data_IF_684488775992
#
_entry.id   IF_684488775992
#
_cell.length_a   1.000
_cell.length_b   1.000
_cell.length_c   1.000
_cell.angle_alpha   90.00
_cell.angle_beta   90.00
_cell.angle_gamma   90.00
#
_symmetry.space_group_name_H-M   'P 1'
#
loop_
_entity.id
_entity.type
_entity.pdbx_description
1 polymer ?
#
# COMPACT_ATOMS: atom_id res chain seq x y z
N UNK A 1 -18.05 -20.65 4.39
CA UNK A 1 -17.29 -20.45 3.86
C UNK A 1 -16.78 -21.60 2.92
N UNK A 2 -17.13 -22.44 1.96
CA UNK A 2 -16.05 -23.66 1.34
C UNK A 2 -14.73 -23.54 1.26
N UNK A 3 -13.36 -23.76 2.07
CA UNK A 3 -12.76 -23.05 2.24
C UNK A 3 -11.73 -23.29 0.63
N UNK A 4 -11.54 -22.28 0.13
CA UNK A 4 -10.60 -22.26 -1.12
C UNK A 4 -9.72 -23.30 -0.85
N UNK A 5 -9.58 -23.93 -1.62
CA UNK A 5 -8.43 -24.94 -1.79
C UNK A 5 -7.57 -24.49 -2.84
N UNK A 6 -6.17 -23.78 -3.01
CA UNK A 6 -5.34 -22.98 -3.90
C UNK A 6 -4.13 -24.42 -4.06
N UNK A 7 -4.05 -24.86 -4.98
CA UNK A 7 -3.33 -25.68 -5.64
C UNK A 7 -1.86 -25.71 -5.40
N UNK A 8 -1.10 -26.92 -4.10
CA UNK A 8 -0.22 -26.15 -3.70
C UNK A 8 0.34 -25.58 -2.57
N UNK A 9 -1.01 -24.64 -2.19
CA UNK A 9 -0.50 -23.53 -1.14
C UNK A 9 -0.94 -24.88 0.17
N UNK A 10 -0.38 -24.22 1.12
CA UNK A 10 -0.70 -25.21 2.49
C UNK A 10 -1.35 -23.66 2.96
N UNK A 11 -2.45 -24.01 3.40
CA UNK A 11 -3.02 -22.77 4.11
C UNK A 11 -3.30 -22.89 5.38
N UNK A 12 -2.55 -22.13 6.87
CA UNK A 12 -3.24 -22.06 7.70
C UNK A 12 -4.52 -21.79 7.80
N UNK A 13 -5.02 -22.69 9.35
CA UNK A 13 -6.36 -22.02 9.91
C UNK A 13 -6.40 -20.47 9.96
N UNK A 14 -7.56 -19.54 8.95
CA UNK A 14 -7.83 -17.97 9.28
C UNK A 14 -7.72 -17.28 10.58
N UNK A 15 -6.60 -16.66 10.77
CA UNK A 15 -6.70 -15.65 12.14
C UNK A 15 -7.50 -15.11 12.03
N UNK A 16 -8.62 -14.85 12.83
CA UNK A 16 -9.60 -13.91 13.36
C UNK A 16 -9.45 -13.37 14.82
N UNK A 17 -9.63 -11.90 14.90
CA UNK A 17 -9.80 -11.62 16.55
C UNK A 17 -10.64 -10.04 16.35
N UNK A 18 -11.14 -9.95 17.55
CA UNK A 18 -11.74 -8.88 17.85
C UNK A 18 -11.25 -7.87 18.51
N UNK A 19 -10.45 -6.52 18.34
CA UNK A 19 -10.22 -5.23 18.94
C UNK A 19 -10.71 -4.69 19.25
N UNK A 20 -11.12 -4.04 20.38
CA UNK A 20 -11.67 -3.30 21.22
C UNK A 20 -11.04 -1.92 21.70
N UNK A 21 -10.88 -0.73 20.92
CA UNK A 21 -10.26 0.40 21.50
C UNK A 21 -11.11 1.45 21.88
N UNK A 22 -10.99 1.61 22.92
CA UNK A 22 -12.63 2.41 23.64
C UNK A 22 -13.68 2.01 23.48
N UNK A 23 -14.48 2.60 22.23
CA UNK A 23 -15.82 2.07 21.83
C UNK A 23 -15.93 1.26 20.81
N UNK A 24 -15.02 1.35 19.97
CA UNK A 24 -15.05 0.63 18.66
C UNK A 24 -14.47 -0.78 18.83
N UNK A 25 -14.95 -1.57 17.91
CA UNK A 25 -14.64 -2.88 18.17
C UNK A 25 -14.76 -3.49 16.23
N UNK A 26 -13.09 -3.77 16.04
CA UNK A 26 -12.88 -4.12 14.97
C UNK A 26 -12.08 -5.67 14.59
N UNK A 27 -13.13 -6.12 13.66
CA UNK A 27 -12.74 -7.25 13.19
C UNK A 27 -11.57 -7.75 12.50
N UNK A 28 -10.59 -8.18 13.07
CA UNK A 28 -9.41 -8.18 12.14
C UNK A 28 -9.27 -9.79 11.59
N UNK A 29 -8.72 -10.42 10.24
CA UNK A 29 -8.56 -11.24 9.96
C UNK A 29 -7.17 -11.38 9.12
N UNK A 30 -6.52 -12.77 9.19
CA UNK A 30 -5.39 -12.93 8.98
C UNK A 30 -5.30 -14.00 7.79
N UNK A 31 -4.88 -14.04 6.79
CA UNK A 31 -4.87 -15.40 6.17
C UNK A 31 -3.31 -15.52 5.80
N UNK A 32 -2.73 -16.72 5.96
CA UNK A 32 -1.47 -17.18 5.84
C UNK A 32 -1.60 -18.51 4.71
N UNK A 33 -0.52 -18.37 3.85
CA UNK A 33 -0.16 -19.79 2.81
C UNK A 33 1.25 -20.07 2.68
N UNK A 34 1.52 -21.33 2.89
CA UNK A 34 2.62 -21.45 2.41
C UNK A 34 3.08 -22.42 1.19
N UNK A 35 3.99 -22.08 0.36
CA UNK A 35 3.87 -22.75 -0.97
C UNK A 35 5.52 -23.34 -0.85
N UNK A 36 5.88 -24.29 -1.74
CA UNK A 36 7.26 -25.14 -1.10
C UNK A 36 8.03 -24.66 -2.51
N UNK A 37 7.68 -24.00 -3.02
CA UNK A 37 8.64 -23.53 -4.37
C UNK A 37 8.49 -21.16 -4.44
N UNK A 38 7.29 -20.86 -3.74
CA UNK A 38 7.17 -19.29 -3.76
C UNK A 38 7.24 -18.66 -2.59
N UNK A 39 7.49 -19.60 -1.25
CA UNK A 39 7.55 -19.11 0.11
C UNK A 39 5.76 -18.70 0.58
N UNK A 40 6.15 -17.46 1.23
CA UNK A 40 4.89 -17.09 1.80
C UNK A 40 3.96 -15.82 1.55
N UNK A 41 2.83 -16.27 1.43
CA UNK A 41 2.15 -15.27 1.10
C UNK A 41 0.75 -14.95 2.04
N UNK A 42 0.57 -14.13 2.19
CA UNK A 42 -0.10 -12.94 3.33
C UNK A 42 -1.42 -12.51 2.92
N UNK A 43 -2.21 -12.71 3.15
CA UNK A 43 -3.58 -11.54 3.47
C UNK A 43 -4.46 -11.08 4.67
N UNK A 44 -4.64 -9.67 4.53
CA UNK A 44 -4.97 -9.44 5.98
C UNK A 44 -6.09 -8.17 5.78
N UNK A 45 -6.87 -8.15 6.62
CA UNK A 45 -7.88 -7.02 6.48
C UNK A 45 -8.74 -6.69 7.87
N UNK A 46 -8.98 -5.50 7.79
CA UNK A 46 -10.30 -5.44 9.10
C UNK A 46 -11.27 -4.58 8.98
N UNK A 47 -12.10 -4.50 9.56
CA UNK A 47 -13.57 -4.01 9.63
C UNK A 47 -14.37 -3.62 10.31
N UNK A 48 -15.05 -2.91 10.59
CA UNK A 48 -15.99 -2.33 11.59
C UNK A 48 -17.46 -2.85 11.51
N UNK A 49 -17.66 -4.81 12.19
CA UNK A 49 -18.69 -5.07 11.79
C UNK A 49 -18.46 -6.41 11.82
N UNK A 50 -19.28 -7.45 11.98
CA UNK A 50 -19.00 -9.13 12.13
C UNK A 50 -19.16 -9.32 11.19
N UNK A 51 -17.93 -10.21 10.48
CA UNK A 51 -17.85 -11.42 9.87
C UNK A 51 -17.61 -10.63 7.96
N UNK A 52 -17.29 -8.90 7.52
CA UNK A 52 -17.38 -9.17 7.04
C UNK A 52 -15.92 -8.84 6.19
N UNK A 53 -14.67 -9.27 7.10
CA UNK A 53 -13.30 -9.16 6.57
C UNK A 53 -12.60 -9.98 5.61
N UNK A 54 -13.47 -11.26 6.11
CA UNK A 54 -12.87 -12.28 6.50
C UNK A 54 -12.47 -12.73 4.33
N UNK A 55 -13.10 -12.33 3.47
CA UNK A 55 -13.52 -12.94 2.39
C UNK A 55 -12.12 -11.38 1.34
N UNK A 56 -12.18 -10.00 1.90
CA UNK A 56 -11.42 -9.19 1.87
C UNK A 56 -9.48 -9.63 1.87
N UNK A 57 -9.19 -10.22 3.52
CA UNK A 57 -8.19 -11.22 3.63
C UNK A 57 -8.42 -12.28 2.49
N UNK A 58 -8.95 -13.15 2.21
CA UNK A 58 -8.80 -13.83 1.25
C UNK A 58 -8.16 -13.84 -0.38
N UNK A 59 -9.15 -12.66 -0.74
CA UNK A 59 -8.63 -11.67 -2.12
C UNK A 59 -7.17 -11.13 -1.93
N UNK A 60 -6.57 -10.34 -0.93
CA UNK A 60 -5.45 -9.72 -0.78
C UNK A 60 -4.51 -11.79 -0.66
N UNK A 61 -4.86 -12.55 -0.45
CA UNK A 61 -4.35 -14.03 0.22
C UNK A 61 -3.96 -13.81 -1.45
N UNK A 62 -4.77 -13.99 -2.25
CA UNK A 62 -4.90 -15.00 -3.77
C UNK A 62 -3.95 -14.01 -4.10
N UNK A 63 -4.38 -12.84 -4.67
CA UNK A 63 -3.45 -11.50 -5.37
C UNK A 63 -2.11 -12.01 -5.45
N UNK A 64 -1.00 -12.14 -3.26
CA UNK A 64 -0.23 -12.01 -3.30
C UNK A 64 0.37 -13.59 -3.73
N UNK A 65 -0.66 -14.78 -3.72
CA UNK A 65 -0.08 -15.85 -3.95
C UNK A 65 0.14 -15.98 -5.69
N UNK A 66 -0.63 -15.38 -6.63
CA UNK A 66 -0.90 -14.94 -7.65
C UNK A 66 0.70 -14.57 -8.27
N UNK A 67 0.58 -13.68 -7.49
CA UNK A 67 2.01 -12.38 -7.54
C UNK A 67 3.15 -13.10 -7.68
N UNK A 68 3.64 -14.11 -6.21
CA UNK A 68 4.82 -14.66 -6.24
C UNK A 68 4.72 -15.93 -7.55
N UNK A 69 3.72 -16.62 -7.78
CA UNK A 69 3.88 -17.61 -8.72
C UNK A 69 4.18 -17.08 -10.07
N UNK A 70 4.06 -15.84 -10.46
CA UNK A 70 4.68 -15.09 -11.67
C UNK A 70 5.45 -14.58 -11.61
N UNK A 71 6.34 -14.18 -10.35
CA UNK A 71 7.42 -13.25 -10.00
C UNK A 71 8.72 -14.50 -10.12
N UNK A 72 8.54 -15.96 -9.77
CA UNK A 72 9.76 -17.04 -9.72
C UNK A 72 9.48 -17.67 -11.45
N UNK A 73 9.54 -17.52 -12.49
CA UNK A 73 8.59 -18.30 -13.20
C UNK A 73 10.14 -19.61 -13.86
N UNK A 74 10.66 -19.77 -13.31
CA UNK A 74 12.03 -20.88 -14.09
C UNK A 74 11.12 -22.33 -13.59
N UNK A 75 10.15 -22.60 -13.38
CA UNK A 75 9.54 -23.63 -13.65
C UNK A 75 8.24 -23.96 -14.27
N UNK A 76 7.83 -22.91 -15.08
CA UNK A 76 6.86 -22.43 -16.15
C UNK A 76 7.77 -22.41 -17.75
N UNK A 77 7.83 -23.65 -18.61
CA UNK A 77 8.43 -23.01 -20.09
C UNK A 77 7.48 -22.00 -20.66
N UNK A 78 8.15 -21.34 -21.23
CA UNK A 78 8.46 -20.54 -22.20
C UNK A 78 7.88 -19.06 -21.92
N UNK A 79 6.81 -18.65 -20.92
CA UNK A 79 6.18 -17.76 -20.70
C UNK A 79 7.16 -16.09 -20.03
N UNK A 80 7.93 -16.69 -18.74
CA UNK A 80 8.97 -16.12 -18.06
C UNK A 80 9.51 -14.76 -18.83
N UNK A 81 10.53 -15.48 -20.22
CA UNK A 81 11.34 -14.61 -20.93
C UNK A 81 10.89 -13.35 -21.12
N UNK A 82 9.36 -13.13 -21.53
CA UNK A 82 8.54 -11.75 -21.66
C UNK A 82 8.36 -11.16 -20.71
N UNK A 83 8.34 -11.75 -19.14
CA UNK A 83 7.75 -10.92 -18.06
C UNK A 83 9.57 -10.52 -17.34
N UNK A 84 10.37 -10.87 -17.43
CA UNK A 84 11.77 -10.40 -16.98
C UNK A 84 12.19 -9.68 -18.01
N UNK A 85 12.32 -9.46 -19.49
CA UNK A 85 12.49 -8.59 -20.30
C UNK A 85 11.29 -7.16 -19.94
N UNK A 86 10.42 -7.70 -19.63
CA UNK A 86 9.20 -6.41 -19.96
C UNK A 86 9.34 -5.08 -18.76
N UNK A 87 9.85 -5.51 -17.75
CA UNK A 87 9.92 -4.36 -16.53
C UNK A 87 8.65 -5.22 -15.66
N UNK A 88 8.37 -5.86 -15.94
CA UNK A 88 6.55 -6.62 -14.94
C UNK A 88 7.38 -6.56 -13.67
N UNK A 89 8.44 -7.04 -13.27
CA UNK A 89 8.96 -7.62 -11.99
C UNK A 89 10.12 -6.97 -11.92
N UNK A 90 10.47 -5.75 -12.15
CA UNK A 90 12.09 -5.12 -11.88
C UNK A 90 12.35 -5.43 -10.30
N UNK A 91 13.88 -6.12 -10.03
CA UNK A 91 14.25 -6.51 -8.81
C UNK A 91 14.66 -6.34 -7.95
N UNK A 92 15.59 -4.82 -8.02
CA UNK A 92 16.25 -4.19 -7.46
C UNK A 92 16.72 -2.89 -8.20
N UNK A 93 17.38 -1.94 -6.98
CA UNK A 93 18.46 -0.88 -7.66
C UNK A 93 19.24 -1.00 -6.52
N UNK A 94 20.44 -0.71 -6.73
CA UNK A 94 21.64 -0.68 -5.41
C UNK A 94 21.28 0.44 -4.65
N UNK A 95 20.76 -0.60 -3.40
CA UNK A 95 20.39 0.03 -2.23
C UNK A 95 18.85 0.24 -2.14
N UNK A 96 18.15 -0.11 -2.93
CA UNK A 96 16.84 -0.24 -3.31
C UNK A 96 15.86 -1.32 -3.62
N UNK A 97 14.73 -2.09 -3.05
CA UNK A 97 14.11 -2.98 -3.28
C UNK A 97 13.12 -2.34 -3.77
N UNK A 98 12.60 -2.97 -4.88
CA UNK A 98 11.11 -2.59 -5.59
C UNK A 98 9.74 -3.49 -4.94
N UNK A 99 8.83 -2.73 -4.70
CA UNK A 99 7.71 -3.49 -3.99
C UNK A 99 6.98 -4.26 -5.13
N UNK A 100 6.69 -5.79 -4.92
CA UNK A 100 6.28 -6.57 -6.31
C UNK A 100 4.79 -6.57 -6.47
N UNK A 101 3.89 -6.25 -5.56
CA UNK A 101 2.61 -6.26 -5.49
C UNK A 101 2.39 -4.95 -6.00
N UNK A 102 3.29 -4.11 -6.24
CA UNK A 102 2.68 -2.25 -6.37
C UNK A 102 2.01 -2.46 -7.92
N UNK A 103 0.71 -2.04 -7.49
CA UNK A 103 -0.64 -1.61 -8.76
C UNK A 103 -0.69 -2.94 -9.26
N UNK A 104 -0.37 -3.88 -8.22
CA UNK A 104 -1.63 -5.40 -8.75
C UNK A 104 -2.88 -5.09 -8.50
N UNK A 105 -3.65 -5.68 -9.04
CA UNK A 105 -5.19 -6.33 -7.79
C UNK A 105 -5.44 -6.99 -8.49
N UNK A 106 -6.73 -7.95 -7.87
CA UNK A 106 -7.77 -9.16 -8.31
C UNK A 106 -9.14 -8.30 -8.07
N UNK A 107 -9.89 -8.98 -9.09
CA UNK A 107 -11.44 -8.40 -9.05
C UNK A 107 -12.17 -10.14 -10.17
N UNK A 108 -12.96 -9.70 -9.75
CA UNK A 108 -14.38 -10.70 -11.16
C UNK A 108 -14.40 -10.91 -12.28
N UNK A 109 -13.93 -9.17 -12.44
CA UNK A 109 -13.38 -8.91 -14.07
C UNK A 109 -12.58 -8.22 -14.69
N UNK A 110 -11.95 -8.39 -15.75
CA UNK A 110 -10.56 -7.84 -16.38
C UNK A 110 -10.28 -6.29 -16.03
N UNK A 111 -12.24 -5.87 -16.41
CA UNK A 111 -11.46 -4.65 -16.18
C UNK A 111 -11.79 -3.88 -14.53
N UNK A 112 -12.57 -4.44 -13.64
CA UNK A 112 -12.19 -4.21 -12.71
C UNK A 112 -10.89 -4.58 -12.01
N UNK A 113 -10.52 -5.28 -12.10
CA UNK A 113 -8.76 -5.25 -11.75
C UNK A 113 -7.84 -4.26 -12.79
N UNK A 114 -8.01 -4.19 -13.94
CA UNK A 114 -7.40 -3.11 -14.47
C UNK A 114 -7.57 -1.91 -13.68
N UNK A 115 -8.57 -1.19 -13.25
CA UNK A 115 -9.23 0.25 -12.37
C UNK A 115 -8.31 -0.11 -11.19
N UNK A 116 -8.57 -0.86 -10.36
CA UNK A 116 -7.75 -1.04 -9.53
C UNK A 116 -6.99 -0.85 -9.55
N UNK A 117 -5.58 -2.05 -10.15
CA UNK A 117 -4.41 -2.02 -10.25
C UNK A 117 -4.11 -0.52 -10.82
N UNK A 118 -4.53 0.19 -11.43
CA UNK A 118 -4.18 1.59 -11.95
C UNK A 118 -4.39 2.87 -10.62
N UNK A 119 -5.84 2.49 -10.19
CA UNK A 119 -5.86 3.24 -8.49
C UNK A 119 -4.59 3.13 -7.81
N UNK A 120 -3.94 1.92 -7.35
CA UNK A 120 -3.08 1.60 -6.89
C UNK A 120 -1.62 2.23 -6.94
N UNK A 121 -1.39 2.37 -8.35
CA UNK A 121 0.04 2.80 -8.98
C UNK A 121 -0.19 4.00 -9.20
N UNK A 122 -1.12 4.87 -9.22
CA UNK A 122 -1.63 6.32 -8.79
C UNK A 122 -1.03 6.45 -7.76
N UNK A 123 -2.10 6.12 -7.02
CA UNK A 123 -2.00 6.33 -4.97
C UNK A 123 -0.67 6.26 -4.65
N UNK A 124 0.08 5.58 -5.03
CA UNK A 124 2.09 4.84 -4.76
C UNK A 124 2.59 6.01 -5.37
N UNK A 125 2.25 6.37 -6.48
CA UNK A 125 3.00 7.33 -6.75
C UNK A 125 3.01 9.10 -6.51
N UNK A 126 1.72 9.36 -6.01
CA UNK A 126 1.06 10.54 -5.91
C UNK A 126 2.07 10.83 -4.30
N UNK A 127 2.18 9.52 -3.38
CA UNK A 127 2.75 9.37 -2.15
C UNK A 127 4.19 9.71 -2.37
N UNK A 128 4.74 9.23 -3.32
CA UNK A 128 6.44 8.94 -3.80
C UNK A 128 6.09 10.35 -4.12
N UNK A 129 6.00 11.12 -5.13
CA UNK A 129 5.76 12.73 -5.80
C UNK A 129 6.36 13.63 -4.71
N UNK A 130 5.81 13.63 -3.58
CA UNK A 130 5.01 14.30 -2.60
C UNK A 130 6.29 14.18 -1.75
N UNK A 131 6.48 12.89 -1.09
CA UNK A 131 7.64 12.52 -0.31
C UNK A 131 9.27 12.72 -0.69
N UNK A 132 9.41 12.65 -1.94
CA UNK A 132 10.13 13.02 -2.85
C UNK A 132 10.68 14.38 -2.96
N UNK A 133 9.43 15.43 -2.59
CA UNK A 133 9.30 16.63 -2.89
C UNK A 133 9.09 17.20 -4.45
N UNK A 134 9.01 16.42 -5.34
CA UNK A 134 8.35 17.01 -6.62
C UNK A 134 7.42 17.04 -6.66
N UNK A 135 6.20 17.10 -5.51
CA UNK A 135 4.83 17.29 -6.06
C UNK A 135 5.00 17.88 -4.40
N UNK A 136 3.76 19.17 -4.40
CA UNK A 136 3.08 19.90 -3.16
C UNK A 136 3.27 18.57 -2.31
N UNK A 137 3.17 19.09 -0.74
CA UNK A 137 2.71 18.28 0.38
C UNK A 137 0.98 18.16 0.35
N UNK A 138 0.84 17.32 0.65
CA UNK A 138 -0.74 16.92 0.95
C UNK A 138 -1.50 17.72 1.45
N UNK A 139 -2.68 18.15 0.97
CA UNK A 139 -3.55 19.55 1.95
C UNK A 139 -4.47 18.43 3.07
N UNK A 140 -4.72 19.39 4.27
CA UNK A 140 -5.26 18.87 4.91
C UNK A 140 -6.89 19.02 4.65
N UNK A 141 -8.33 18.42 5.01
CA UNK A 141 -9.52 18.15 4.34
C UNK A 141 -9.91 18.39 6.11
N UNK A 142 -10.97 19.09 5.90
CA UNK A 142 -12.06 19.54 6.74
C UNK A 142 -12.64 18.52 6.99
N UNK A 143 -12.97 17.21 7.46
CA UNK A 143 -13.82 15.98 7.25
C UNK A 143 -13.52 15.24 8.63
N UNK A 144 -14.68 14.60 9.39
CA UNK A 144 -14.80 13.52 10.09
C UNK A 144 -14.31 12.50 9.70
N UNK A 145 -13.23 11.21 10.70
CA UNK A 145 -13.22 9.91 9.90
C UNK A 145 -14.96 9.24 10.70
N UNK A 146 -15.45 8.28 9.81
CA UNK A 146 -16.39 7.56 10.19
C UNK A 146 -16.59 6.94 11.27
N UNK A 147 -15.24 6.60 11.92
CA UNK A 147 -15.14 5.73 13.22
C UNK A 147 -14.61 6.79 14.32
N UNK A 148 -14.34 8.15 14.06
CA UNK A 148 -13.62 9.16 14.50
C UNK A 148 -14.10 9.32 16.29
N UNK A 149 -14.99 9.28 16.45
CA UNK A 149 -15.91 9.54 17.69
C UNK A 149 -15.55 8.50 18.51
N UNK A 150 -15.51 6.97 18.08
CA UNK A 150 -15.15 6.03 18.96
C UNK A 150 -13.71 6.13 19.02
N UNK A 151 -13.29 6.39 19.35
CA UNK A 151 -11.44 6.72 19.44
C UNK A 151 -11.10 7.52 20.09
N UNK A 152 -11.43 9.06 20.42
CA UNK A 152 -11.46 10.24 20.17
C UNK A 152 -10.97 10.72 21.44
N UNK A 153 -10.85 9.56 22.90
CA UNK A 153 -9.61 9.45 23.80
C UNK A 153 -8.48 9.19 23.65
N UNK A 154 -8.02 8.72 22.78
CA UNK A 154 -6.60 7.26 22.33
C UNK A 154 -6.32 8.45 21.20
N UNK A 155 -7.05 9.00 19.59
CA UNK A 155 -6.56 9.26 18.68
C UNK A 155 -6.79 10.84 18.43
N UNK A 156 -6.20 11.48 18.22
CA UNK A 156 -6.45 12.83 17.04
C UNK A 156 -6.09 12.17 15.77
N UNK A 157 -7.35 12.42 14.91
CA UNK A 157 -7.38 12.11 13.55
C UNK A 157 -7.10 13.30 12.47
N UNK A 158 -6.48 12.80 11.81
CA UNK A 158 -6.01 14.50 10.07
C UNK A 158 -6.37 13.40 9.18
N UNK A 159 -6.85 14.38 8.27
CA UNK A 159 -7.26 13.48 6.42
C UNK A 159 -6.65 14.50 5.95
N UNK A 160 -5.89 13.83 5.11
CA UNK A 160 -5.20 14.80 3.59
C UNK A 160 -5.72 13.97 2.60
N UNK A 161 -5.49 15.27 1.32
CA UNK A 161 -5.56 15.54 -0.01
C UNK A 161 -4.07 15.39 -0.57
N UNK A 162 -3.90 14.37 -1.90
CA UNK A 162 -2.66 14.73 -2.95
C UNK A 162 -3.48 15.51 -3.88
N UNK A 163 -2.92 15.90 -4.79
CA UNK A 163 -3.16 16.60 -6.34
C UNK A 163 -3.64 15.48 -7.03
N UNK A 164 -4.84 15.79 -7.23
CA UNK A 164 -5.68 14.39 -8.33
C UNK A 164 -5.05 14.36 -9.54
N UNK A 165 -4.86 13.42 -10.20
CA UNK A 165 -4.46 12.68 -11.41
C UNK A 165 -5.46 12.62 -12.35
N UNK A 166 -5.23 13.12 -13.58
CA UNK A 166 -6.11 13.23 -15.03
C UNK A 166 -5.52 11.54 -15.79
N UNK A 167 -6.11 10.75 -16.02
CA UNK A 167 -5.66 9.57 -17.00
C UNK A 167 -6.71 9.65 -18.05
N UNK A 168 -6.14 9.74 -19.36
CA UNK A 168 -7.33 9.69 -20.42
C UNK A 168 -8.49 8.25 -20.38
N UNK A 169 -8.07 7.56 -19.83
CA UNK A 169 -9.31 6.05 -20.51
C UNK A 169 -10.13 6.35 -18.88
N UNK A 170 -9.52 6.40 -17.76
CA UNK A 170 -9.74 6.58 -16.56
C UNK A 170 -10.81 7.78 -16.05
N UNK A 171 -10.45 8.54 -16.06
CA UNK A 171 -11.10 10.17 -15.78
C UNK A 171 -9.52 10.69 -14.46
N UNK A 172 -10.19 11.59 -13.58
CA UNK A 172 -9.54 12.08 -12.59
C UNK A 172 -9.46 11.16 -11.44
N UNK A 173 -8.49 11.08 -10.70
CA UNK A 173 -8.01 10.18 -9.68
C UNK A 173 -7.72 10.85 -8.47
N UNK A 174 -8.41 11.04 -7.42
CA UNK A 174 -8.18 11.55 -6.15
C UNK A 174 -7.16 10.59 -4.92
N UNK A 175 -6.12 11.08 -4.52
CA UNK A 175 -5.83 10.47 -3.73
C UNK A 175 -5.95 10.85 -1.83
N UNK A 176 -5.78 10.27 -0.95
CA UNK A 176 -6.19 10.55 0.04
C UNK A 176 -5.43 10.25 1.15
N UNK A 177 -5.13 10.91 2.33
CA UNK A 177 -4.44 9.83 3.36
C UNK A 177 -4.88 10.11 4.62
N UNK A 178 -5.57 9.05 6.06
CA UNK A 178 -5.82 9.33 7.19
C UNK A 178 -4.64 8.75 7.87
N UNK A 179 -4.55 10.00 8.91
CA UNK A 179 -3.67 9.88 9.60
C UNK A 179 -4.36 9.33 11.72
N UNK A 180 -3.68 8.57 12.26
CA UNK A 180 -3.94 8.20 13.61
C UNK A 180 -3.22 8.76 14.32
N UNK A 181 -2.91 9.66 14.82
CA UNK A 181 -1.62 10.50 15.90
C UNK A 181 -2.69 10.03 17.26
N UNK A 182 -1.43 9.50 17.93
CA UNK A 182 -1.62 8.42 19.24
C UNK A 182 -1.71 9.95 20.39
N UNK A 183 -2.70 9.99 21.49
CA UNK A 183 -2.28 11.16 22.54
C UNK A 183 -1.79 10.58 23.47
N UNK A 184 -1.17 9.25 23.21
CA UNK A 184 -0.27 8.54 23.87
C UNK A 184 1.14 7.71 23.76
N UNK A 185 2.14 7.32 24.00
CA UNK A 185 3.12 6.92 23.19
C UNK A 185 3.06 5.26 23.17
N UNK A 186 2.38 4.70 24.06
CA UNK A 186 2.08 3.37 24.08
C UNK A 186 0.86 2.75 23.27
N UNK A 187 0.22 3.85 22.45
CA UNK A 187 -0.76 3.49 21.27
C UNK A 187 0.12 3.67 20.03
N UNK A 188 -0.05 2.71 19.16
CA UNK A 188 0.73 2.68 17.74
C UNK A 188 0.15 4.38 16.69
N UNK A 189 1.07 5.06 16.51
CA UNK A 189 0.85 5.94 14.86
C UNK A 189 0.66 4.88 14.13
N UNK A 190 -0.58 5.09 13.08
CA UNK A 190 -1.30 4.49 12.60
C UNK A 190 -1.35 5.45 11.10
N UNK A 191 -1.70 5.22 9.91
CA UNK A 191 -1.44 6.18 8.71
C UNK A 191 -2.68 5.01 7.61
N UNK A 192 -2.91 5.46 6.79
CA UNK A 192 -3.40 4.71 5.72
C UNK A 192 -3.69 5.82 4.04
N UNK A 193 -3.70 5.01 3.14
CA UNK A 193 -3.68 5.91 2.14
C UNK A 193 -5.16 4.80 0.84
N UNK A 194 -5.55 5.72 0.16
CA UNK A 194 -6.39 5.18 -0.25
C UNK A 194 -6.51 5.92 -1.99
N UNK A 195 -6.46 5.73 -3.08
CA UNK A 195 -7.23 6.32 -4.19
C UNK A 195 -8.87 6.16 -4.55
N UNK A 196 -9.60 6.68 -5.49
CA UNK A 196 -10.64 6.47 -6.34
C UNK A 196 -11.13 7.66 -7.22
N UNK A 197 -12.14 7.43 -7.57
CA UNK A 197 -12.33 8.54 -8.69
C UNK A 197 -13.29 9.54 -8.54
N UNK A 198 -13.45 9.82 -6.80
CA UNK A 198 -13.59 10.76 -6.18
C UNK A 198 -12.52 11.26 -4.95
N UNK A 199 -12.78 12.46 -4.35
CA UNK A 199 -11.60 12.00 -3.03
C UNK A 199 -12.86 11.53 -1.83
N UNK A 200 -13.90 11.46 -1.94
CA UNK A 200 -14.70 10.74 -0.52
C UNK A 200 -14.76 8.55 -0.88
N UNK A 201 -14.38 8.36 -2.52
CA UNK A 201 -13.94 7.22 -2.48
C UNK A 201 -12.75 6.86 -2.17
N UNK A 202 -11.68 7.76 -2.29
CA UNK A 202 -10.29 7.75 -1.56
C UNK A 202 -9.86 7.86 -0.06
N UNK A 203 -10.89 8.73 0.41
CA UNK A 203 -10.62 9.00 1.72
C UNK A 203 -11.09 7.62 2.60
N UNK A 204 -12.39 6.88 1.99
CA UNK A 204 -13.00 5.38 2.04
C UNK A 204 -11.88 4.61 2.16
N UNK A 205 -10.96 4.63 1.28
CA UNK A 205 -9.97 3.13 1.58
C UNK A 205 -9.06 4.20 2.15
N UNK A 206 -8.35 5.05 2.54
CA UNK A 206 -7.78 5.31 2.98
C UNK A 206 -7.97 5.27 4.87
N UNK A 207 -9.42 5.81 5.26
CA UNK A 207 -9.71 4.59 6.42
C UNK A 207 -10.34 3.27 6.97
N UNK A 208 -10.64 2.70 5.43
CA UNK A 208 -9.90 1.20 5.48
C UNK A 208 -8.68 0.78 5.86
N UNK A 209 -7.41 0.95 5.28
CA UNK A 209 -6.07 0.80 5.79
C UNK A 209 -5.57 1.15 7.04
N UNK A 210 -5.79 2.51 7.39
CA UNK A 210 -5.86 2.66 8.44
C UNK A 210 -6.51 2.12 9.75
N UNK A 211 -7.45 1.55 9.66
CA UNK A 211 -8.21 0.95 10.58
C UNK A 211 -7.50 -0.36 10.31
N UNK A 212 -7.21 -0.87 9.53
CA UNK A 212 -6.73 -2.30 9.28
C UNK A 212 -5.28 -2.56 10.12
N UNK A 213 -4.38 -1.79 9.79
CA UNK A 213 -3.37 -1.15 10.55
C UNK A 213 -3.16 -1.07 12.01
N UNK A 214 -4.62 -0.43 12.47
CA UNK A 214 -4.53 -0.22 13.85
C UNK A 214 -4.85 -1.45 14.47
N UNK A 215 -6.04 -2.67 13.92
CA UNK A 215 -6.24 -3.83 14.40
C UNK A 215 -4.90 -4.16 14.51
N UNK A 216 -4.02 -4.49 13.69
CA UNK A 216 -2.72 -5.53 13.72
C UNK A 216 -1.66 -4.80 14.70
N UNK A 217 -2.08 -3.41 14.85
CA UNK A 217 -0.67 -3.08 15.67
C UNK A 217 -1.04 -2.72 17.16
N UNK A 218 -2.42 -3.02 17.27
CA UNK A 218 -2.80 -2.62 18.79
C UNK A 218 -2.57 -3.71 19.71
N UNK A 219 -2.26 -3.66 21.05
CA UNK A 219 -1.23 -4.20 21.69
C UNK A 219 -0.25 -4.90 21.55
N UNK A 220 0.71 -4.07 20.59
CA UNK A 220 2.19 -4.97 19.88
C UNK A 220 3.10 -3.57 20.84
N UNK A 221 4.22 -4.54 21.22
CA UNK A 221 5.17 -3.76 21.57
C UNK A 221 5.65 -2.21 21.21
N UNK A 222 5.25 -1.23 21.53
CA UNK A 222 5.64 0.36 20.43
C UNK A 222 7.09 0.45 20.45
N UNK A 223 7.70 0.53 19.80
CA UNK A 223 9.50 0.43 19.90
C UNK A 223 9.90 1.98 20.37
N UNK A 224 10.83 2.19 21.77
CA UNK A 224 11.45 3.24 22.29
C UNK A 224 12.58 3.75 21.64
N UNK A 225 13.14 3.17 21.11
CA UNK A 225 14.66 3.84 20.37
C UNK A 225 14.39 3.11 18.56
N UNK A 226 14.49 4.20 17.72
CA UNK A 226 14.86 4.22 16.20
C UNK A 226 15.53 2.82 15.78
N UNK A 227 15.43 1.91 15.27
CA UNK A 227 15.66 0.51 14.70
C UNK A 227 17.36 0.94 13.80
N UNK A 228 18.27 0.95 14.48
CA UNK A 228 18.79 1.26 13.94
C UNK A 228 19.77 0.33 12.47
N UNK A 229 19.42 -0.77 12.49
CA UNK A 229 19.67 -1.38 11.19
C UNK A 229 19.20 -1.52 10.14
N UNK A 230 19.13 -0.37 9.21
CA UNK A 230 18.47 -0.25 7.94
C UNK A 230 18.27 -1.26 7.17
N UNK A 231 17.45 -1.80 6.70
CA UNK A 231 17.07 -2.63 6.07
C UNK A 231 16.22 -2.26 4.51
N UNK A 232 16.15 -2.22 3.37
CA UNK A 232 15.13 -2.12 2.22
C UNK A 232 13.92 -3.25 2.67
N UNK A 233 13.16 -2.81 2.84
CA UNK A 233 12.07 -3.36 3.46
C UNK A 233 10.56 -3.02 3.83
N UNK A 234 9.74 -3.44 4.05
CA UNK A 234 8.67 -3.15 4.53
C UNK A 234 8.36 -3.11 5.72
N UNK A 235 9.01 -4.58 6.42
CA UNK A 235 9.11 -4.58 7.86
C UNK A 235 9.56 -3.52 8.48
N UNK A 236 10.88 -3.47 7.83
CA UNK A 236 11.83 -1.98 8.76
C UNK A 236 11.24 -0.45 8.56
N UNK A 237 10.21 -0.43 7.48
CA UNK A 237 9.61 1.12 7.20
C UNK A 237 8.27 1.14 7.99
N UNK A 238 7.54 0.35 8.75
CA UNK A 238 6.87 -0.38 9.35
C UNK A 238 7.28 -0.09 11.03
N UNK A 239 8.15 -0.18 11.37
CA UNK A 239 9.02 -0.48 12.53
C UNK A 239 9.34 1.09 12.82
N UNK A 240 9.97 1.16 11.55
CA UNK A 240 10.92 2.99 11.71
C UNK A 240 9.39 3.58 12.07
N UNK A 241 8.22 3.85 11.82
CA UNK A 241 7.14 4.89 12.03
C UNK A 241 6.07 4.39 13.18
N UNK A 242 6.16 3.17 13.67
CA UNK A 242 5.79 2.70 14.82
C UNK A 242 6.69 3.89 16.18
N UNK A 243 7.96 3.92 15.83
CA UNK A 243 8.61 4.56 16.68
C UNK A 243 8.38 6.26 17.12
N UNK A 244 8.13 6.82 18.13
CA UNK A 244 7.51 8.01 18.52
C UNK A 244 8.76 9.12 18.16
N UNK A 245 9.80 8.80 18.19
CA UNK A 245 10.80 9.66 17.66
C UNK A 245 10.74 9.81 16.16
N UNK A 246 10.30 8.77 15.43
CA UNK A 246 10.59 9.35 13.87
C UNK A 246 9.22 10.03 13.67
N UNK A 247 8.22 10.05 14.02
CA UNK A 247 7.23 10.79 13.72
C UNK A 247 7.59 12.51 13.01
N UNK A 248 8.92 12.90 13.76
CA UNK A 248 8.80 14.14 13.29
C UNK A 248 9.44 14.29 11.70
N UNK A 249 9.83 13.48 11.09
CA UNK A 249 9.93 13.11 9.97
C UNK A 249 8.50 13.19 9.01
N UNK A 250 7.44 12.43 9.78
CA UNK A 250 5.99 12.56 8.81
C UNK A 250 5.62 14.24 9.12
N UNK A 251 5.90 14.88 10.26
CA UNK A 251 5.62 16.16 10.64
C UNK A 251 5.79 17.08 9.43
N UNK A 252 7.47 16.68 9.53
CA UNK A 252 8.35 17.57 8.16
C UNK A 252 7.36 17.23 6.69
N UNK A 253 7.24 16.70 6.71
CA UNK A 253 7.11 15.93 5.01
C UNK A 253 5.40 16.60 5.00
N UNK A 254 4.73 16.62 5.65
CA UNK A 254 3.35 17.10 5.92
C UNK A 254 3.29 18.74 5.58
N UNK A 255 4.50 19.46 6.46
CA UNK A 255 4.80 20.93 6.23
C UNK A 255 5.58 21.18 5.61
N UNK A 256 5.80 20.32 4.13
CA UNK A 256 6.19 20.58 3.16
C UNK A 256 8.09 20.89 3.28
N UNK A 257 8.91 20.73 4.12
CA UNK A 257 9.99 20.71 4.49
C UNK A 257 11.03 19.62 3.83
N UNK A 258 10.26 18.80 2.59
CA UNK A 258 10.86 18.25 1.75
C UNK A 258 10.44 18.50 0.28
N UNK A 259 9.80 19.54 0.14
CA UNK A 259 9.79 20.28 -1.15
C UNK A 259 11.15 20.98 -1.58
N UNK A 260 11.32 20.12 -3.02
CA UNK A 260 12.42 20.78 -3.97
C UNK A 260 12.10 21.61 -4.92
N UNK A 261 10.98 21.40 -5.87
CA UNK A 261 10.70 22.00 -6.88
C UNK A 261 9.87 23.05 -6.02
N UNK A 262 9.74 24.58 -7.28
CA UNK A 262 8.94 25.56 -6.81
C UNK A 262 7.79 25.42 -7.42
N UNK A 263 6.65 25.29 -6.76
CA UNK A 263 5.42 25.32 -7.17
C UNK A 263 4.69 25.50 -8.34
N UNK A 264 5.27 27.08 -8.72
CA UNK A 264 4.72 27.49 -9.49
C UNK A 264 5.60 26.85 -10.95
N UNK A 265 6.43 26.03 -11.09
CA UNK A 265 6.78 24.74 -12.45
C UNK A 265 5.97 23.74 -12.33
N UNK A 266 5.16 23.30 -11.47
CA UNK A 266 4.53 21.88 -11.26
C UNK A 266 3.20 22.13 -12.60
N UNK A 267 3.52 21.58 -13.58
CA UNK A 267 2.03 21.06 -14.51
C UNK A 267 1.42 20.16 -13.95
N UNK A 268 -0.17 20.93 -14.22
CA UNK A 268 -1.30 19.92 -13.90
C UNK A 268 -0.81 18.34 -14.46
N UNK A 269 -0.70 17.25 -13.73
CA UNK A 269 -0.59 16.01 -13.71
C UNK A 269 -1.32 15.52 -14.79
N UNK A 270 -1.05 15.12 -15.82
CA UNK A 270 -1.65 13.83 -16.56
C UNK A 270 -1.05 12.84 -17.23
N UNK A 271 -1.66 12.01 -17.02
CA UNK A 271 -1.34 10.53 -17.42
C UNK A 271 -1.38 10.04 -18.29
N UNK A 272 -0.55 9.71 -19.24
CA UNK A 272 -0.88 9.36 -21.07
C UNK A 272 -0.82 7.97 -21.01
N UNK A 273 -0.39 7.13 -20.48
CA UNK A 273 -0.26 5.22 -21.00
C UNK A 273 0.23 4.94 -19.47
N UNK A 274 -1.06 4.27 -19.37
CA UNK A 274 -0.94 2.87 -18.53
C UNK A 274 -1.21 1.44 -19.23
N UNK A 275 0.24 0.38 -18.96
CA UNK A 275 -0.28 -0.79 -19.65
C UNK A 275 -0.67 -1.78 -18.56
N UNK A 276 -1.15 -2.61 -19.14
CA UNK A 276 -1.85 -3.82 -18.05
C UNK A 276 -1.46 -5.13 -18.50
N UNK A 277 -0.59 -5.72 -17.58
CA UNK A 277 -0.12 -7.06 -17.81
C UNK A 277 -1.24 -8.21 -17.02
N UNK A 278 -2.09 -8.87 -17.69
CA UNK A 278 -2.54 -9.68 -17.04
C UNK A 278 -2.00 -10.94 -16.37
N UNK A 279 -1.43 -11.19 -15.05
CA UNK A 279 -0.84 -12.47 -14.34
C UNK A 279 -1.56 -13.30 -13.75
N UNK A 280 -3.14 -13.60 -14.08
CA UNK A 280 -3.86 -14.29 -13.66
C UNK A 280 -3.39 -16.02 -13.48
N UNK A 281 -3.04 -16.53 -12.57
CA UNK A 281 -3.04 -17.96 -12.56
C UNK A 281 -4.14 -19.28 -12.86
N UNK A 282 -3.33 -20.25 -13.36
CA UNK A 282 -4.90 -21.30 -13.54
C UNK A 282 -5.83 -21.43 -12.37
N UNK A 283 -4.85 -20.85 -10.72
CA UNK A 283 -5.95 -21.30 -9.68
C UNK A 283 -6.55 -20.57 -9.62
N UNK A 284 -6.62 -19.02 -9.96
CA UNK A 284 -7.17 -17.94 -9.39
C UNK A 284 -8.31 -18.03 -10.25
N UNK A 285 -8.05 -18.12 -12.35
CA UNK A 285 -8.94 -18.43 -13.22
C UNK A 285 -10.07 -19.55 -12.83
N UNK A 286 -9.84 -20.37 -12.53
CA UNK A 286 -10.84 -21.17 -11.79
C UNK A 286 -11.45 -21.27 -10.68
N UNK A 287 -11.48 -20.45 -10.08
CA UNK A 287 -12.24 -19.60 -9.02
C UNK A 287 -12.86 -18.20 -9.43
N UNK A 288 -12.44 -17.97 -10.70
CA UNK A 288 -13.39 -16.82 -11.48
C UNK A 288 -13.04 -15.43 -10.94
N UNK A 289 -11.40 -15.30 -11.43
CA UNK A 289 -10.96 -14.34 -10.99
C UNK A 289 -9.53 -13.45 -11.69
N UNK A 290 -9.53 -12.59 -11.71
CA UNK A 290 -8.84 -11.85 -12.61
C UNK A 290 -7.57 -11.32 -12.16
N UNK A 291 -6.38 -11.29 -12.08
CA UNK A 291 -4.96 -10.89 -11.43
C UNK A 291 -4.16 -9.90 -12.40
N UNK A 292 -4.50 -8.70 -11.81
CA UNK A 292 -3.76 -7.86 -13.30
C UNK A 292 -2.98 -7.04 -12.72
N UNK A 293 -1.55 -6.29 -13.19
CA UNK A 293 -0.57 -5.40 -13.18
C UNK A 293 -0.56 -4.57 -14.11
N UNK A 294 -0.96 -2.95 -13.29
CA UNK A 294 -0.42 -1.85 -14.08
C UNK A 294 0.78 -1.81 -13.78
N UNK A 295 1.48 -0.92 -15.25
CA UNK A 295 2.80 -0.56 -15.70
C UNK A 295 2.65 0.72 -16.25
N UNK A 296 3.44 1.49 -15.74
CA UNK A 296 3.71 3.20 -16.79
C UNK A 296 5.22 3.23 -16.21
N UNK A 297 5.84 3.87 -17.20
CA UNK A 297 6.80 4.71 -17.42
C UNK A 297 7.26 6.17 -17.02
N UNK A 298 5.47 6.35 -16.99
CA UNK A 298 5.50 8.17 -16.51
C UNK A 298 5.42 7.87 -14.69
N UNK A 299 5.47 6.51 -14.32
CA UNK A 299 4.76 6.57 -13.01
C UNK A 299 5.70 6.22 -11.93
N UNK A 300 5.59 6.48 -10.95
CA UNK A 300 7.28 5.69 -10.24
C UNK A 300 6.67 4.61 -8.93
N UNK A 301 7.60 3.55 -9.14
CA UNK A 301 7.14 2.43 -8.39
C UNK A 301 7.69 2.24 -7.08
N UNK A 302 6.78 1.90 -5.93
CA UNK A 302 6.86 1.83 -4.34
C UNK A 302 8.49 1.24 -4.39
N UNK A 303 9.23 1.23 -4.17
CA UNK A 303 10.24 1.09 -3.11
C UNK A 303 10.67 0.94 -2.16
N UNK A 304 11.68 0.49 -1.49
CA UNK A 304 12.28 0.37 0.27
C UNK A 304 13.95 0.25 -0.09
N UNK A 305 14.26 1.48 0.60
CA UNK A 305 15.53 1.67 1.13
C UNK A 305 15.79 3.24 0.59
N UNK A 306 17.36 2.78 -0.10
CA UNK A 306 17.89 4.32 -0.46
C UNK A 306 17.75 4.18 -2.19
N UNK A 307 17.38 5.30 -2.56
CA UNK A 307 16.82 5.45 -4.14
C UNK A 307 18.28 5.50 -4.74
N UNK A 308 18.75 4.69 -5.67
CA UNK A 308 19.76 4.92 -6.52
C UNK A 308 20.09 6.17 -7.09
N UNK A 309 21.67 6.40 -6.89
CA UNK A 309 22.02 7.92 -7.14
C UNK A 309 21.98 8.12 -9.15
N UNK A 310 21.25 7.45 -9.64
CA UNK A 310 21.15 7.30 -11.46
C UNK A 310 19.64 7.17 -11.26
N UNK A 311 18.85 7.28 -10.27
CA UNK A 311 17.75 7.21 -10.62
C UNK A 311 17.21 9.03 -10.85
N UNK A 312 16.06 9.22 -12.18
CA UNK A 312 15.75 10.99 -12.15
C UNK A 312 16.15 11.61 -11.36
N UNK A 313 15.80 11.12 -9.79
CA UNK A 313 15.51 11.89 -8.06
C UNK A 313 16.29 11.53 -7.35
N UNK A 314 18.01 11.24 -7.52
CA UNK A 314 18.66 11.28 -6.86
C UNK A 314 19.40 12.76 -5.58
N UNK A 315 18.09 13.79 -5.67
CA UNK A 315 18.38 14.83 -5.20
C UNK A 315 17.54 14.78 -3.38
N UNK A 316 17.27 13.11 -3.39
CA UNK A 316 16.61 13.58 -1.80
C UNK A 316 17.97 13.48 -0.79
N UNK A 317 17.30 13.91 0.01
CA UNK A 317 18.73 14.71 1.42
C UNK A 317 18.37 13.36 2.32
N UNK A 318 19.09 13.41 3.06
CA UNK A 318 19.30 12.42 3.93
C UNK A 318 18.21 11.75 5.20
N UNK A 319 17.56 12.63 5.33
CA UNK A 319 16.17 12.77 6.38
C UNK A 319 15.24 12.10 5.57
N UNK A 320 15.17 12.01 3.67
CA UNK A 320 14.01 11.40 3.01
C UNK A 320 14.87 10.18 2.57
N UNK A 321 16.04 9.96 2.31
CA UNK A 321 16.61 8.68 2.38
C UNK A 321 15.86 7.65 3.32
N UNK A 322 15.36 7.82 4.46
CA UNK A 322 14.52 6.63 5.16
C UNK A 322 13.46 7.00 4.63
N UNK A 323 12.84 5.92 3.63
CA UNK A 323 12.17 4.99 2.93
C UNK A 323 10.73 5.63 3.11
N UNK A 324 10.26 6.28 2.08
CA UNK A 324 9.01 6.44 1.29
C UNK A 324 7.83 6.42 2.19
N UNK A 325 7.31 6.89 3.03
CA UNK A 325 5.75 6.20 3.39
C UNK A 325 4.88 6.24 2.21
N UNK A 326 4.89 5.25 1.42
CA UNK A 326 3.99 4.54 0.67
C UNK A 326 3.73 2.77 0.76
#
# INVERSE_FOLDING_TARGET
MSRFVLPGWEIEPVFSQVITIEKLNIDAYGVIGRHSLYGEAYGSSADIGIGIGVDKAWYEFLERACTLERIYPDKLEQEASKCRNSGLFCDQYEGAVLSKSNGVAIHKTIEEAQYAAALELIERHSILESWCGNAPPPKRVERNLTYGPEISKTYNHSIYSFASMNHDSIGSIDVAMVVLTPLRKESPFCYGFGAGGDLDQAITKAESEALQRLAFLWEEDIPQTSPTNIEASASFHQEFYLCPENWTHFEAWLKGHFMVVDRSLIPPSRLSHIEFANITTPSASELGYYVVKAISDELQPLFFGKPPQTAPWSNIQAEQTIHPIA
#
